data_IF_265937828062
#
_entry.id   IF_265937828062
#
_cell.length_a   1.000
_cell.length_b   1.000
_cell.length_c   1.000
_cell.angle_alpha   90.00
_cell.angle_beta   90.00
_cell.angle_gamma   90.00
#
_symmetry.space_group_name_H-M   'P 1'
#
loop_
_entity.id
_entity.type
_entity.pdbx_description
1 polymer ?
#
# COMPACT_ATOMS: atom_id res chain seq x y z
N UNK A 1 49.61 12.36 -22.25
CA UNK A 1 49.37 11.73 -24.04
C UNK A 1 48.48 11.06 -23.61
N UNK A 2 46.81 10.76 -23.69
CA UNK A 2 46.12 10.74 -23.79
C UNK A 2 45.52 9.74 -22.35
N UNK A 3 44.37 10.39 -22.23
CA UNK A 3 43.42 9.76 -21.26
C UNK A 3 42.61 8.74 -22.47
N UNK A 4 42.15 7.50 -22.17
CA UNK A 4 41.20 6.67 -22.74
C UNK A 4 40.31 7.21 -21.90
N UNK A 5 38.79 7.73 -22.92
CA UNK A 5 37.42 7.58 -22.32
C UNK A 5 37.25 6.09 -22.77
N UNK A 6 36.70 5.49 -21.38
CA UNK A 6 35.79 4.40 -21.60
C UNK A 6 34.77 4.88 -21.47
N UNK A 7 33.67 4.46 -22.71
CA UNK A 7 32.07 5.20 -22.52
C UNK A 7 31.53 4.15 -22.11
N UNK A 8 31.26 4.25 -20.99
CA UNK A 8 29.33 3.16 -20.49
C UNK A 8 28.56 3.15 -21.99
N UNK A 9 28.73 1.87 -21.56
CA UNK A 9 27.76 0.94 -22.19
C UNK A 9 26.72 1.24 -21.75
N UNK A 10 25.22 2.08 -22.55
CA UNK A 10 24.31 2.09 -22.70
C UNK A 10 23.52 1.54 -22.42
N UNK A 11 23.70 0.71 -22.33
CA UNK A 11 22.75 -0.82 -22.11
C UNK A 11 22.05 -1.79 -20.55
N UNK A 12 22.02 -0.76 -19.83
CA UNK A 12 20.87 -0.82 -18.82
C UNK A 12 19.89 0.06 -18.59
N UNK A 13 19.02 0.25 -19.21
CA UNK A 13 18.41 1.39 -18.73
C UNK A 13 16.44 0.41 -19.09
N UNK A 14 16.75 -0.75 -18.40
CA UNK A 14 15.32 -1.24 -18.60
C UNK A 14 15.19 -1.93 -17.23
N UNK A 15 15.01 -1.20 -16.67
CA UNK A 15 14.05 -2.06 -15.27
C UNK A 15 13.36 -0.88 -14.49
N UNK A 16 11.89 -0.42 -14.04
CA UNK A 16 11.47 0.19 -13.25
C UNK A 16 11.69 -0.34 -11.84
N UNK A 17 11.35 -0.12 -10.74
CA UNK A 17 11.44 -0.07 -9.34
C UNK A 17 12.69 -0.75 -8.70
N UNK A 18 12.99 0.49 -7.50
CA UNK A 18 14.27 0.60 -6.62
C UNK A 18 15.29 1.27 -7.07
N UNK A 19 15.64 2.39 -6.39
CA UNK A 19 16.95 2.97 -6.05
C UNK A 19 18.14 1.77 -5.05
N UNK A 20 19.39 2.31 -5.13
CA UNK A 20 20.42 0.85 -4.87
C UNK A 20 20.15 1.22 -3.15
N UNK A 21 19.96 2.87 -3.47
CA UNK A 21 20.00 3.49 -1.94
C UNK A 21 18.13 2.62 -0.92
N UNK A 22 17.51 2.69 -1.54
CA UNK A 22 16.24 2.23 -1.32
C UNK A 22 16.18 0.58 -0.97
N UNK A 23 16.83 -0.56 -1.84
CA UNK A 23 17.13 -1.47 -1.56
C UNK A 23 17.80 -1.95 -0.62
N UNK A 24 19.20 -1.30 -0.30
CA UNK A 24 19.89 -1.66 1.27
C UNK A 24 19.13 -1.09 1.94
N UNK A 25 18.24 -0.07 2.11
CA UNK A 25 16.94 0.15 3.35
C UNK A 25 16.43 -1.45 3.90
N UNK A 26 16.16 -1.74 3.06
CA UNK A 26 15.29 -3.23 3.17
C UNK A 26 16.31 -4.54 3.90
N UNK A 27 17.82 -4.26 3.68
CA UNK A 27 18.60 -5.15 4.81
C UNK A 27 19.17 -3.81 5.62
N UNK A 28 18.40 -2.86 6.21
CA UNK A 28 19.10 -2.81 7.38
C UNK A 28 19.51 -1.50 7.21
N UNK A 29 20.02 -0.79 6.62
CA UNK A 29 21.12 0.35 6.33
C UNK A 29 20.10 1.51 6.26
N UNK A 30 20.94 2.44 7.05
CA UNK A 30 20.32 3.77 7.22
C UNK A 30 20.81 4.85 5.67
N UNK A 31 20.00 5.39 5.47
CA UNK A 31 20.37 6.06 4.12
C UNK A 31 21.58 6.69 3.85
N UNK A 32 22.13 7.44 5.11
CA UNK A 32 23.52 7.71 4.79
C UNK A 32 24.70 6.51 5.22
N UNK A 33 24.08 5.45 5.69
CA UNK A 33 25.16 3.85 5.50
C UNK A 33 24.89 3.27 4.07
N UNK A 34 23.71 3.23 3.45
CA UNK A 34 23.82 2.49 1.97
C UNK A 34 24.54 3.66 1.19
N UNK A 35 24.14 5.09 1.31
CA UNK A 35 25.05 5.76 0.52
C UNK A 35 26.47 5.92 0.68
N UNK A 36 27.21 5.66 1.90
CA UNK A 36 28.63 5.64 2.49
C UNK A 36 28.88 4.33 1.56
N UNK A 37 28.32 2.99 1.78
CA UNK A 37 28.73 1.62 1.24
C UNK A 37 28.63 2.24 -0.55
N UNK A 38 27.93 2.37 -0.91
CA UNK A 38 27.65 2.25 -2.11
C UNK A 38 29.10 2.96 -2.58
N UNK A 39 29.35 4.15 -2.01
CA UNK A 39 30.76 5.33 -2.47
C UNK A 39 31.66 4.13 -1.98
N UNK A 40 31.92 3.27 -1.13
CA UNK A 40 32.93 2.31 -0.79
C UNK A 40 32.80 1.22 -2.03
N UNK A 41 32.17 0.86 -2.53
CA UNK A 41 32.01 -0.23 -3.37
C UNK A 41 32.72 0.84 -4.81
N UNK A 42 32.05 2.02 -5.02
CA UNK A 42 32.50 2.79 -6.06
C UNK A 42 34.19 2.97 -5.92
N UNK A 43 34.55 3.72 -5.02
CA UNK A 43 36.02 4.43 -4.89
C UNK A 43 36.80 2.85 -4.69
N UNK A 44 36.76 1.88 -3.87
CA UNK A 44 37.49 0.93 -3.60
C UNK A 44 37.85 1.12 -2.36
N UNK A 45 39.07 1.01 -2.17
CA UNK A 45 39.28 1.25 -0.90
C UNK A 45 40.39 2.37 -0.85
N UNK A 46 39.77 3.22 0.30
CA UNK A 46 39.57 4.41 0.66
C UNK A 46 39.61 5.37 2.40
N UNK A 47 40.17 6.36 2.18
CA UNK A 47 40.06 6.75 3.67
C UNK A 47 39.17 7.10 3.91
N UNK A 48 38.60 7.79 4.96
CA UNK A 48 37.73 8.14 5.55
C UNK A 48 36.99 9.53 5.25
N UNK A 49 38.21 10.05 4.90
CA UNK A 49 38.29 11.97 4.58
C UNK A 49 38.27 11.90 3.12
N UNK A 50 38.34 10.68 2.53
CA UNK A 50 37.81 10.56 0.76
C UNK A 50 36.51 10.35 0.88
N UNK A 51 36.14 9.28 1.11
CA UNK A 51 34.41 8.73 1.21
C UNK A 51 33.59 10.22 2.25
N UNK A 52 34.05 10.88 3.23
CA UNK A 52 32.77 11.95 3.75
C UNK A 52 33.12 13.26 2.57
N UNK A 53 34.19 13.35 1.63
CA UNK A 53 34.11 14.07 0.46
C UNK A 53 33.45 13.68 -0.59
N UNK A 54 33.48 12.52 -0.74
CA UNK A 54 32.25 11.91 -1.74
C UNK A 54 30.66 11.73 -1.67
N UNK A 55 30.59 11.55 -0.33
CA UNK A 55 29.17 11.20 0.25
C UNK A 55 28.37 13.19 0.68
N UNK A 56 29.70 13.77 0.73
CA UNK A 56 29.30 15.15 1.49
C UNK A 56 28.92 15.22 2.89
N UNK A 57 29.11 13.85 3.49
CA UNK A 57 28.66 13.63 4.75
C UNK A 57 29.84 13.91 5.89
N UNK A 58 29.59 14.54 7.16
CA UNK A 58 30.63 15.20 7.63
C UNK A 58 30.95 14.45 8.57
N UNK A 59 32.87 14.89 8.44
CA UNK A 59 33.97 13.61 9.13
C UNK A 59 33.46 12.89 10.00
N UNK A 60 33.19 12.92 11.00
CA UNK A 60 33.01 12.42 12.48
C UNK A 60 31.52 11.58 12.59
N UNK A 61 30.57 12.09 11.36
CA UNK A 61 29.52 11.52 11.38
C UNK A 61 29.71 10.18 10.09
N UNK A 62 30.80 10.36 8.85
CA UNK A 62 31.65 9.29 8.31
C UNK A 62 32.23 8.67 8.90
N UNK A 63 33.30 8.90 9.99
CA UNK A 63 33.88 7.82 10.90
C UNK A 63 32.89 6.85 11.49
N UNK A 64 31.53 7.13 12.44
CA UNK A 64 30.98 6.44 12.76
C UNK A 64 29.72 5.30 12.16
N UNK A 65 29.30 5.56 10.84
CA UNK A 65 29.00 5.14 9.41
C UNK A 65 29.74 4.17 9.25
N UNK A 66 31.18 4.29 9.43
CA UNK A 66 32.32 3.39 8.54
C UNK A 66 32.60 2.14 9.75
N UNK A 67 32.39 2.48 10.95
CA UNK A 67 32.21 1.62 11.90
C UNK A 67 30.86 0.68 12.02
N UNK A 68 29.71 1.43 12.02
CA UNK A 68 28.52 0.60 11.52
C UNK A 68 28.74 -0.38 10.89
N UNK A 69 29.03 -0.17 9.37
CA UNK A 69 29.15 -0.89 7.79
C UNK A 69 29.89 -2.06 8.70
N UNK A 70 31.34 -1.43 9.19
CA UNK A 70 31.82 -2.55 10.10
C UNK A 70 31.42 -3.88 10.32
N UNK A 71 30.84 -3.17 11.52
CA UNK A 71 30.00 -4.19 12.42
C UNK A 71 28.89 -5.38 11.71
N UNK A 72 28.35 -4.57 10.58
CA UNK A 72 27.16 -5.39 10.17
C UNK A 72 28.16 -5.98 8.75
N UNK A 73 29.39 -6.18 8.95
CA UNK A 73 29.85 -6.73 8.04
C UNK A 73 30.04 -6.29 6.31
N UNK A 74 29.06 -4.90 6.32
CA UNK A 74 29.66 -4.20 4.86
C UNK A 74 30.41 -3.59 4.46
N UNK A 75 31.83 -3.22 5.44
CA UNK A 75 32.90 -2.49 5.21
C UNK A 75 33.88 -3.64 5.75
N UNK A 76 35.21 -3.72 5.61
CA UNK A 76 36.48 -3.88 6.05
C UNK A 76 37.49 -2.59 6.05
N UNK A 77 38.13 -2.65 7.30
CA UNK A 77 39.28 -2.03 7.51
C UNK A 77 40.58 -2.36 7.29
N UNK A 78 41.60 -1.51 6.68
CA UNK A 78 42.84 -2.04 7.14
C UNK A 78 43.60 -1.61 8.53
N UNK A 79 44.38 -2.22 9.00
CA UNK A 79 45.24 -2.27 10.46
C UNK A 79 46.62 -1.45 9.76
N UNK A 80 46.03 -0.51 8.80
CA UNK A 80 47.57 0.75 8.15
C UNK A 80 47.21 2.02 8.52
N UNK A 81 48.77 2.77 8.66
CA UNK A 81 48.43 4.10 9.14
C UNK A 81 48.32 4.78 7.79
N UNK A 82 47.69 5.80 7.36
CA UNK A 82 46.46 5.97 7.41
C UNK A 82 45.76 4.67 7.44
N UNK A 83 44.10 4.71 7.77
CA UNK A 83 43.34 3.33 7.93
C UNK A 83 42.24 3.85 6.95
N UNK A 84 42.46 2.68 5.66
CA UNK A 84 41.46 2.50 4.59
C UNK A 84 40.01 1.94 4.83
N UNK A 85 39.26 2.35 4.32
CA UNK A 85 38.15 1.39 4.10
C UNK A 85 37.45 0.74 2.72
N UNK A 86 37.09 -0.64 2.68
CA UNK A 86 36.80 -0.87 1.54
C UNK A 86 35.66 -1.78 1.90
N UNK A 87 34.70 -1.86 0.94
CA UNK A 87 33.59 -2.20 0.67
C UNK A 87 33.26 -4.00 0.85
N UNK A 88 32.95 -4.96 1.59
CA UNK A 88 33.21 -6.27 0.85
C UNK A 88 31.86 -6.85 0.36
N UNK A 89 31.63 -7.56 -0.10
CA UNK A 89 31.51 -8.17 -1.61
C UNK A 89 29.83 -8.43 -1.16
N UNK A 90 28.91 -7.71 -2.26
CA UNK A 90 27.66 -7.32 -2.05
C UNK A 90 26.67 -9.04 -1.96
N UNK A 91 26.84 -9.75 -2.95
CA UNK A 91 26.26 -10.58 -3.20
C UNK A 91 26.42 -11.82 -1.65
N UNK A 92 27.60 -11.82 -1.16
CA UNK A 92 28.09 -12.64 -0.07
C UNK A 92 26.92 -11.76 1.25
N UNK A 93 27.09 -11.01 1.54
CA UNK A 93 26.75 -10.42 2.72
C UNK A 93 25.11 -10.30 2.43
N UNK A 94 24.43 -9.71 1.25
CA UNK A 94 22.92 -10.25 1.23
C UNK A 94 22.66 -11.88 1.61
N UNK A 95 23.27 -12.55 0.69
CA UNK A 95 22.88 -13.67 1.10
C UNK A 95 23.02 -14.10 2.73
N UNK A 96 24.32 -14.01 3.62
CA UNK A 96 24.45 -14.30 4.77
C UNK A 96 23.16 -13.29 5.41
N UNK A 97 22.81 -12.25 5.23
CA UNK A 97 21.82 -11.73 6.25
C UNK A 97 20.39 -12.50 5.77
N UNK A 98 20.04 -12.79 4.56
CA UNK A 98 18.95 -13.35 4.20
C UNK A 98 18.67 -14.68 5.12
N UNK A 99 19.96 -15.48 5.36
CA UNK A 99 20.15 -16.91 5.81
C UNK A 99 19.93 -17.02 7.05
N UNK A 100 20.66 -15.64 7.66
CA UNK A 100 20.11 -15.08 9.18
C UNK A 100 18.97 -15.18 9.57
N UNK A 101 18.03 -14.16 8.92
CA UNK A 101 16.69 -13.52 9.27
C UNK A 101 16.17 -15.04 8.90
N UNK A 102 16.10 -15.85 7.97
CA UNK A 102 15.06 -17.42 7.97
C UNK A 102 15.83 -18.07 9.54
N UNK A 103 16.53 -18.32 9.73
CA UNK A 103 17.15 -18.86 11.04
C UNK A 103 16.46 -18.10 12.21
N UNK A 104 16.40 -17.10 12.14
CA UNK A 104 15.56 -16.13 13.36
C UNK A 104 13.94 -16.58 13.04
N UNK A 105 13.30 -16.79 11.51
CA UNK A 105 12.39 -17.27 11.97
C UNK A 105 11.62 -18.42 11.91
N UNK A 106 12.90 -19.54 11.41
CA UNK A 106 12.23 -21.14 11.91
C UNK A 106 12.72 -21.40 13.34
N UNK A 107 13.57 -20.77 14.34
CA UNK A 107 13.68 -20.45 15.73
C UNK A 107 12.49 -20.13 16.19
N UNK A 108 11.71 -19.07 15.71
CA UNK A 108 10.60 -18.38 16.42
C UNK A 108 9.63 -19.21 16.13
N UNK A 109 9.24 -20.05 14.95
CA UNK A 109 8.05 -21.11 14.83
C UNK A 109 8.77 -22.16 15.65
N UNK A 110 9.83 -22.53 15.70
CA UNK A 110 10.20 -23.87 16.60
C UNK A 110 9.66 -23.29 18.70
N UNK A 111 10.05 -22.15 18.48
CA UNK A 111 9.22 -21.54 19.91
C UNK A 111 8.06 -21.24 19.80
N UNK A 112 7.09 -21.04 18.80
CA UNK A 112 5.55 -21.07 18.66
C UNK A 112 5.28 -22.55 19.23
N UNK A 113 5.66 -23.76 18.35
CA UNK A 113 5.31 -24.86 18.59
C UNK A 113 5.94 -25.38 19.91
N UNK A 114 6.39 -25.44 20.18
CA UNK A 114 6.90 -25.73 21.59
C UNK A 114 5.87 -24.91 23.08
N UNK A 115 5.40 -23.64 22.41
CA UNK A 115 4.74 -23.16 23.72
C UNK A 115 3.09 -23.50 23.71
N UNK A 116 2.75 -23.83 22.02
CA UNK A 116 1.46 -24.23 21.80
C UNK A 116 1.43 -25.87 22.70
N UNK A 117 2.61 -26.48 22.47
CA UNK A 117 2.69 -28.10 23.27
C UNK A 117 2.71 -27.87 24.76
N UNK A 118 2.73 -26.84 25.28
CA UNK A 118 2.53 -26.33 27.20
C UNK A 118 2.01 -26.13 26.93
N UNK A 119 1.53 -24.63 25.95
CA UNK A 119 -0.67 -25.10 26.27
C UNK A 119 -1.56 -25.20 26.41
N UNK A 120 -1.40 -26.71 25.34
CA UNK A 120 -2.05 -27.68 25.38
C UNK A 120 -2.20 -28.70 26.73
N UNK A 121 -1.23 -28.52 27.47
CA UNK A 121 -1.01 -28.86 28.86
C UNK A 121 -1.59 -28.68 30.08
N UNK A 122 -1.59 -27.50 29.72
CA UNK A 122 -1.99 -26.55 30.55
C UNK A 122 -3.46 -26.94 30.97
N UNK A 123 -4.48 -26.98 32.04
CA UNK A 123 -5.56 -26.92 31.81
C UNK A 123 -5.84 -25.12 31.49
N UNK A 124 -6.47 -25.02 30.42
CA UNK A 124 -6.81 -24.06 30.03
C UNK A 124 -8.59 -24.05 30.49
N UNK A 125 -8.97 -23.09 30.72
CA UNK A 125 -10.42 -22.45 30.68
C UNK A 125 -10.32 -22.54 29.24
N UNK A 126 -11.09 -23.47 29.13
CA UNK A 126 -11.98 -23.38 27.89
C UNK A 126 -13.16 -22.43 28.22
N UNK A 127 -13.02 -21.43 26.99
CA UNK A 127 -13.76 -20.23 27.30
C UNK A 127 -15.28 -20.89 27.23
N UNK A 128 -16.13 -21.17 28.23
CA UNK A 128 -17.58 -21.69 28.32
C UNK A 128 -17.97 -21.80 26.93
N UNK A 129 -18.27 -22.83 27.02
CA UNK A 129 -19.24 -22.95 25.52
C UNK A 129 -20.20 -21.75 25.09
N UNK A 130 -19.20 -21.58 23.58
CA UNK A 130 -20.71 -20.92 22.72
C UNK A 130 -21.40 -20.01 23.43
N UNK A 131 -20.95 -19.47 24.00
CA UNK A 131 -21.44 -18.15 24.53
C UNK A 131 -21.08 -16.97 23.41
N UNK A 132 -22.61 -15.86 22.72
CA UNK A 132 -22.85 -15.19 21.60
C UNK A 132 -21.97 -14.09 22.13
N UNK A 133 -20.49 -14.17 21.39
CA UNK A 133 -19.62 -13.02 21.44
C UNK A 133 -20.07 -11.85 20.58
N UNK A 134 -19.93 -10.36 21.00
CA UNK A 134 -19.91 -9.44 19.58
C UNK A 134 -18.55 -8.76 20.42
N UNK A 135 -17.82 -8.48 19.06
CA UNK A 135 -16.43 -7.94 18.99
C UNK A 135 -16.21 -6.79 18.47
N UNK A 136 -15.66 -5.76 18.75
CA UNK A 136 -15.92 -4.74 17.78
C UNK A 136 -14.17 -4.92 17.36
N UNK A 137 -13.99 -4.22 16.14
CA UNK A 137 -12.74 -4.39 15.34
C UNK A 137 -12.63 -3.35 14.86
N UNK A 138 -11.45 -2.45 15.58
CA UNK A 138 -11.58 -0.70 15.12
C UNK A 138 -10.06 -1.40 13.84
N UNK A 139 -9.69 -0.46 13.39
CA UNK A 139 -8.58 -0.20 12.03
C UNK A 139 -8.38 -0.90 10.90
N UNK A 140 -8.35 -0.48 9.87
CA UNK A 140 -8.41 -0.59 8.88
C UNK A 140 -7.71 -2.50 8.13
N UNK A 141 -6.61 -2.38 8.82
CA UNK A 141 -5.54 -3.51 8.69
C UNK A 141 -6.64 -4.62 9.43
N UNK A 142 -6.59 -4.38 10.81
CA UNK A 142 -7.47 -5.32 11.62
C UNK A 142 -8.64 -6.12 11.12
N UNK A 143 -9.49 -4.69 10.30
CA UNK A 143 -10.49 -5.35 10.04
C UNK A 143 -10.47 -6.15 8.57
N UNK A 144 -9.60 -5.60 7.94
CA UNK A 144 -9.32 -6.73 6.92
C UNK A 144 -8.48 -8.10 6.81
N UNK A 145 -8.40 -7.84 7.98
CA UNK A 145 -7.75 -9.69 8.92
C UNK A 145 -8.33 -10.37 9.04
N UNK A 146 -9.22 -9.60 9.66
CA UNK A 146 -10.50 -10.51 10.58
C UNK A 146 -11.69 -10.79 9.25
N UNK A 147 -11.24 -10.31 8.22
CA UNK A 147 -12.54 -10.53 6.81
C UNK A 147 -11.42 -11.75 6.55
N UNK A 148 -10.59 -12.05 5.91
CA UNK A 148 -9.45 -12.39 5.78
C UNK A 148 -9.84 -14.42 6.88
N UNK A 149 -9.77 -13.80 8.02
CA UNK A 149 -10.07 -14.86 8.63
C UNK A 149 -11.53 -15.90 8.66
N UNK A 150 -12.25 -14.91 8.57
CA UNK A 150 -13.40 -15.10 8.32
C UNK A 150 -13.61 -16.35 7.14
N UNK A 151 -13.51 -15.59 5.72
CA UNK A 151 -12.99 -15.94 4.46
C UNK A 151 -12.12 -17.76 4.63
N UNK A 152 -11.70 -17.66 5.41
CA UNK A 152 -10.45 -19.11 5.46
C UNK A 152 -11.12 -20.25 6.51
N UNK A 153 -11.98 -19.75 7.34
CA UNK A 153 -12.38 -20.46 8.47
C UNK A 153 -13.98 -20.96 7.82
N UNK A 154 -14.59 -20.49 6.38
CA UNK A 154 -15.86 -20.56 6.44
C UNK A 154 -15.66 -22.15 5.21
N UNK A 155 -16.80 -23.09 5.48
CA UNK A 155 -16.26 -24.10 4.72
C UNK A 155 -17.08 -24.77 3.73
N UNK A 156 -18.81 -23.67 3.59
CA UNK A 156 -19.78 -24.20 2.89
C UNK A 156 -20.20 -22.69 2.02
N UNK A 157 -20.49 -22.09 2.89
CA UNK A 157 -21.13 -20.32 2.45
C UNK A 157 -21.14 -19.19 2.64
N UNK A 158 -20.15 -18.60 1.99
CA UNK A 158 -20.12 -17.16 2.36
C UNK A 158 -20.95 -16.26 1.34
N UNK A 159 -21.48 -15.31 2.12
CA UNK A 159 -21.89 -13.94 1.43
C UNK A 159 -21.11 -12.71 1.50
N UNK A 160 -20.66 -11.91 0.63
CA UNK A 160 -19.96 -10.82 0.44
C UNK A 160 -20.60 -9.75 0.33
N UNK A 161 -21.15 -8.52 0.63
CA UNK A 161 -21.99 -7.54 1.25
C UNK A 161 -21.15 -6.50 1.13
N UNK A 162 -20.45 -5.46 0.08
CA UNK A 162 -19.84 -4.66 0.22
C UNK A 162 -20.04 -3.54 -1.14
N UNK A 163 -19.01 -2.66 -0.73
CA UNK A 163 -19.17 -0.87 -1.55
C UNK A 163 -18.16 -1.24 -2.80
N UNK A 164 -17.91 -0.87 -3.88
CA UNK A 164 -16.98 -0.80 -5.02
C UNK A 164 -15.59 -0.08 -4.09
N UNK A 165 -15.57 0.48 -3.55
CA UNK A 165 -14.67 1.13 -2.65
C UNK A 165 -13.81 -0.22 -1.83
N UNK A 166 -14.25 -0.96 -1.09
CA UNK A 166 -14.03 -2.04 -0.79
C UNK A 166 -13.36 -2.96 -1.25
N UNK A 167 -14.39 -3.22 -2.28
CA UNK A 167 -13.82 -4.25 -3.37
C UNK A 167 -11.89 -3.77 -3.91
N UNK A 168 -11.66 -2.78 -4.07
CA UNK A 168 -10.33 -2.27 -4.63
C UNK A 168 -10.01 -2.56 -3.68
N UNK A 169 -10.25 -1.94 -2.32
CA UNK A 169 -9.45 -1.57 -0.48
C UNK A 169 -8.72 -3.40 -0.56
N UNK A 170 -9.55 -4.38 -0.51
CA UNK A 170 -9.78 -5.70 -0.65
C UNK A 170 -8.42 -5.95 -1.81
N UNK A 171 -8.45 -5.65 -2.99
CA UNK A 171 -7.47 -6.33 -3.78
C UNK A 171 -6.27 -5.89 -3.45
N UNK A 172 -5.94 -5.06 -2.73
CA UNK A 172 -4.33 -4.52 -2.08
C UNK A 172 -3.89 -5.52 -0.84
N UNK A 173 -4.73 -6.40 -0.28
CA UNK A 173 -4.63 -7.41 1.04
C UNK A 173 -4.78 -8.36 0.96
N UNK A 174 -4.18 -9.34 1.79
CA UNK A 174 -4.26 -11.02 1.51
C UNK A 174 -5.59 -11.64 1.15
N UNK A 175 -6.43 -10.82 1.19
CA UNK A 175 -7.68 -11.41 1.00
C UNK A 175 -8.42 -11.97 -0.71
N UNK A 176 -7.30 -11.66 -2.06
CA UNK A 176 -7.50 -12.21 -2.89
C UNK A 176 -6.97 -13.88 -2.74
N UNK A 177 -6.33 -14.16 -1.99
CA UNK A 177 -5.21 -15.44 -1.74
C UNK A 177 -6.03 -16.42 -0.97
N UNK A 178 -6.64 -15.40 -0.01
CA UNK A 178 -7.91 -16.23 0.89
C UNK A 178 -9.07 -16.93 0.44
N UNK A 179 -9.39 -16.13 -1.20
CA UNK A 179 -10.35 -15.97 -1.11
C UNK A 179 -10.61 -17.54 -2.73
N UNK A 180 -9.12 -17.16 -3.35
CA UNK A 180 -8.75 -18.44 -4.39
C UNK A 180 -8.66 -19.34 -3.04
N UNK A 181 -7.91 -20.00 -2.36
CA UNK A 181 -7.62 -20.47 -1.13
C UNK A 181 -9.06 -21.47 -0.92
N UNK A 182 -10.44 -20.39 -0.76
CA UNK A 182 -11.62 -21.15 -0.26
C UNK A 182 -12.70 -21.65 -1.66
N UNK A 183 -12.16 -21.42 -2.68
CA UNK A 183 -13.12 -21.32 -3.74
C UNK A 183 -12.35 -22.65 -4.01
N UNK A 184 -11.12 -22.78 -4.12
CA UNK A 184 -10.37 -24.41 -4.22
C UNK A 184 -10.78 -25.40 -3.17
N UNK A 185 -11.31 -25.17 -2.19
CA UNK A 185 -11.86 -25.81 -0.93
C UNK A 185 -13.37 -25.88 -1.13
N UNK A 186 -14.18 -25.89 -2.12
CA UNK A 186 -15.47 -25.63 -2.70
C UNK A 186 -16.47 -24.65 -1.82
N UNK A 187 -16.07 -24.09 -0.99
CA UNK A 187 -16.44 -22.63 -0.89
C UNK A 187 -17.30 -21.60 -1.69
N UNK A 188 -18.57 -21.71 -1.24
CA UNK A 188 -19.73 -21.28 -2.16
C UNK A 188 -19.67 -19.65 -2.00
N UNK A 189 -18.91 -19.17 -2.20
CA UNK A 189 -18.77 -17.70 -2.55
C UNK A 189 -19.55 -16.85 -3.02
N UNK A 190 -20.77 -15.70 -2.82
CA UNK A 190 -21.46 -14.80 -3.22
C UNK A 190 -21.28 -13.46 -3.02
N UNK A 191 -20.43 -12.81 -3.78
CA UNK A 191 -19.97 -11.20 -3.97
C UNK A 191 -21.55 -10.48 -4.29
N UNK A 192 -22.17 -9.46 -3.60
CA UNK A 192 -22.99 -8.58 -3.74
C UNK A 192 -22.30 -6.98 -3.56
N UNK A 193 -22.69 -6.35 -4.62
CA UNK A 193 -22.17 -5.08 -4.86
C UNK A 193 -23.03 -3.58 -5.52
N UNK A 194 -23.21 -2.56 -5.23
CA UNK A 194 -23.86 -1.64 -5.82
C UNK A 194 -23.56 -1.61 -7.59
N UNK A 195 -24.10 -0.65 -8.04
CA UNK A 195 -24.56 -0.83 -9.23
C UNK A 195 -23.61 -0.13 -10.00
N UNK A 196 -22.54 0.76 -9.29
CA UNK A 196 -21.50 1.61 -10.27
C UNK A 196 -20.17 -0.28 -10.62
N UNK A 197 -20.53 -1.44 -9.87
CA UNK A 197 -19.98 -2.06 -11.04
C UNK A 197 -19.35 -2.46 -12.09
N UNK A 198 -20.63 -2.24 -13.09
CA UNK A 198 -21.01 -2.32 -14.56
C UNK A 198 -20.10 -1.62 -15.10
N UNK A 199 -19.17 -0.53 -14.76
CA UNK A 199 -18.06 0.09 -15.39
C UNK A 199 -16.88 -0.83 -15.28
N UNK A 200 -16.54 -1.69 -14.52
CA UNK A 200 -15.22 -1.95 -14.45
C UNK A 200 -14.88 -3.88 -13.11
N UNK A 201 -15.73 -4.33 -14.38
CA UNK A 201 -15.75 -5.51 -13.85
C UNK A 201 -14.56 -6.27 -13.82
N UNK A 202 -13.26 -5.52 -14.37
CA UNK A 202 -11.94 -6.35 -14.15
C UNK A 202 -11.36 -7.07 -12.36
N UNK A 203 -12.25 -5.93 -11.36
CA UNK A 203 -11.48 -5.73 -10.55
C UNK A 203 -12.31 -7.59 -9.55
N UNK A 204 -13.21 -6.88 -9.73
CA UNK A 204 -14.22 -8.56 -9.09
C UNK A 204 -12.94 -9.85 -9.56
N UNK A 205 -13.33 -9.74 -11.20
CA UNK A 205 -12.33 -10.81 -12.20
C UNK A 205 -10.89 -11.74 -11.60
N UNK A 206 -10.47 -10.46 -11.12
CA UNK A 206 -9.19 -10.39 -10.40
C UNK A 206 -9.06 -10.93 -8.48
N UNK A 207 -10.17 -10.40 -8.26
CA UNK A 207 -10.37 -11.18 -6.88
C UNK A 207 -10.59 -12.50 -6.71
N UNK A 208 -11.19 -13.38 -8.07
CA UNK A 208 -11.26 -14.74 -7.84
C UNK A 208 -12.80 -14.75 -7.96
N UNK A 209 -13.58 -14.04 -7.49
CA UNK A 209 -14.98 -14.34 -7.28
C UNK A 209 -15.36 -14.54 -8.48
N UNK A 210 -16.27 -16.01 -9.17
CA UNK A 210 -17.11 -16.18 -10.08
C UNK A 210 -18.71 -15.74 -10.10
N UNK A 211 -19.30 -15.88 -9.01
CA UNK A 211 -20.41 -15.38 -8.38
C UNK A 211 -20.87 -14.36 -7.98
N UNK A 212 -21.40 -13.02 -8.81
CA UNK A 212 -21.62 -11.65 -8.14
C UNK A 212 -23.00 -11.29 -8.70
N UNK A 213 -23.20 -10.26 -7.92
CA UNK A 213 -24.87 -9.67 -8.75
C UNK A 213 -24.66 -8.12 -7.81
N UNK A 214 -25.55 -7.52 -8.74
CA UNK A 214 -25.78 -5.98 -8.57
C UNK A 214 -27.14 -6.50 -8.01
N UNK A 215 -26.57 -4.73 -6.57
CA UNK A 215 -28.25 -5.05 -5.20
C UNK A 215 -27.93 -3.80 -5.27
N UNK A 216 -29.29 -3.28 -4.55
CA UNK A 216 -29.05 -1.99 -3.75
C UNK A 216 -29.15 -1.84 -2.34
N UNK A 217 -27.60 -1.26 -1.83
CA UNK A 217 -27.23 -1.79 -0.48
C UNK A 217 -28.40 -1.39 0.86
N UNK A 218 -28.46 -1.92 1.42
CA UNK A 218 -29.02 -1.58 2.51
C UNK A 218 -28.47 0.17 3.22
N UNK A 219 -27.05 -0.25 3.35
CA UNK A 219 -26.55 0.51 3.92
C UNK A 219 -25.14 0.85 3.04
N UNK A 220 -24.15 1.87 3.10
CA UNK A 220 -23.00 1.61 2.70
C UNK A 220 -22.29 0.98 3.12
N UNK A 221 -22.62 0.26 4.26
CA UNK A 221 -21.79 -0.43 5.06
C UNK A 221 -21.29 -2.19 4.21
N UNK A 222 -20.39 -2.40 5.10
CA UNK A 222 -19.90 -4.26 4.88
C UNK A 222 -20.56 -4.65 5.35
N UNK A 223 -21.05 -6.12 4.21
CA UNK A 223 -21.49 -7.12 5.52
C UNK A 223 -20.82 -8.54 5.05
N UNK A 224 -20.04 -9.19 5.90
CA UNK A 224 -19.34 -10.55 5.38
C UNK A 224 -20.10 -11.89 6.49
N UNK A 225 -21.32 -12.34 5.38
CA UNK A 225 -21.86 -13.41 6.33
C UNK A 225 -21.79 -14.88 6.05
N UNK A 226 -20.93 -15.05 7.23
CA UNK A 226 -20.90 -17.11 7.15
C UNK A 226 -21.92 -17.97 7.89
N UNK A 227 -21.69 -19.20 7.97
CA UNK A 227 -22.57 -20.11 8.99
C UNK A 227 -22.07 -19.64 9.88
N UNK A 228 -21.05 -19.44 10.57
CA UNK A 228 -20.44 -19.25 12.31
C UNK A 228 -20.11 -18.23 12.58
N UNK A 229 -20.17 -17.03 11.61
CA UNK A 229 -19.97 -15.17 12.18
C UNK A 229 -20.43 -14.39 10.99
N UNK A 230 -20.67 -13.38 11.16
CA UNK A 230 -20.99 -12.34 10.46
C UNK A 230 -19.83 -11.14 11.38
N UNK A 231 -19.43 -10.30 9.80
CA UNK A 231 -19.19 -9.47 10.26
C UNK A 231 -19.86 -8.14 9.18
N UNK A 232 -19.95 -6.51 10.04
CA UNK A 232 -21.17 -6.14 9.92
C UNK A 232 -20.59 -4.65 9.72
N UNK A 233 -20.45 -3.70 9.09
CA UNK A 233 -20.36 -1.95 9.50
C UNK A 233 -21.48 -1.61 10.33
N UNK A 234 -20.62 -1.54 11.68
CA UNK A 234 -21.37 -0.25 12.37
C UNK A 234 -21.56 1.23 11.70
N UNK A 235 -22.62 1.26 11.36
CA UNK A 235 -23.54 2.78 11.40
C UNK A 235 -23.09 4.10 12.28
N UNK A 236 -21.78 4.28 13.02
CA UNK A 236 -21.55 5.16 14.46
C UNK A 236 -21.21 6.77 14.11
N UNK A 237 -20.73 6.92 12.81
CA UNK A 237 -20.83 8.55 12.56
C UNK A 237 -21.83 9.34 11.61
N UNK A 238 -22.56 9.73 13.12
CA UNK A 238 -23.39 10.93 12.67
C UNK A 238 -23.00 11.79 11.31
N UNK A 239 -23.33 12.53 10.85
CA UNK A 239 -23.08 13.94 9.99
C UNK A 239 -21.91 14.47 11.01
N UNK A 240 -20.71 14.80 10.88
CA UNK A 240 -20.00 16.21 10.99
C UNK A 240 -18.62 15.82 11.22
N UNK A 241 -18.11 14.65 11.65
CA UNK A 241 -16.57 14.86 11.91
C UNK A 241 -16.00 13.53 10.93
N UNK A 242 -16.05 13.42 9.71
CA UNK A 242 -14.72 12.36 8.83
C UNK A 242 -13.46 12.35 9.50
N UNK A 243 -13.05 11.80 10.36
CA UNK A 243 -11.78 10.91 10.94
C UNK A 243 -12.00 9.79 10.29
N UNK A 244 -11.62 9.22 9.34
CA UNK A 244 -11.70 7.73 8.62
C UNK A 244 -10.89 6.66 9.44
N UNK A 245 -10.03 7.30 10.29
CA UNK A 245 -9.52 6.36 11.17
C UNK A 245 -9.96 5.74 12.53
N UNK A 246 -11.33 5.87 12.64
CA UNK A 246 -12.77 5.27 13.04
C UNK A 246 -13.68 4.49 12.66
N UNK A 247 -12.61 3.68 11.19
CA UNK A 247 -13.56 2.46 10.86
C UNK A 247 -13.90 1.26 11.52
N UNK A 248 -15.04 0.92 12.04
CA UNK A 248 -15.15 0.08 13.11
C UNK A 248 -16.10 -1.11 12.29
N UNK A 249 -16.50 -2.37 12.85
CA UNK A 249 -16.88 -3.39 12.44
C UNK A 249 -17.03 -4.37 13.64
N UNK A 250 -18.23 -5.02 13.62
CA UNK A 250 -18.85 -5.74 14.50
C UNK A 250 -18.91 -6.99 14.02
N UNK A 251 -18.23 -7.52 14.84
CA UNK A 251 -17.85 -9.09 14.71
C UNK A 251 -18.66 -9.49 15.66
N UNK A 252 -19.46 -10.90 15.33
CA UNK A 252 -20.51 -11.71 16.01
C UNK A 252 -20.55 -13.02 15.56
N UNK A 253 -20.59 -13.78 16.79
CA UNK A 253 -21.12 -15.72 16.53
C UNK A 253 -22.38 -15.70 16.72
N UNK A 254 -23.55 -14.65 17.74
CA UNK A 254 -24.32 -14.99 17.89
C UNK A 254 -25.37 -15.64 16.73
N UNK A 255 -25.85 -17.04 17.14
CA UNK A 255 -26.69 -17.76 16.02
C UNK A 255 -28.19 -17.07 15.82
N UNK A 256 -28.50 -16.52 16.38
CA UNK A 256 -29.87 -15.59 15.81
C UNK A 256 -29.78 -14.60 15.16
N UNK A 257 -28.36 -13.69 15.31
CA UNK A 257 -27.92 -13.04 14.40
C UNK A 257 -27.23 -13.25 12.85
N UNK A 258 -26.71 -14.40 13.07
CA UNK A 258 -26.39 -15.04 12.15
C UNK A 258 -27.04 -15.40 11.10
N UNK A 259 -28.62 -16.44 11.56
CA UNK A 259 -29.28 -16.59 10.44
C UNK A 259 -30.33 -15.47 10.21
N UNK A 260 -30.55 -13.90 10.73
CA UNK A 260 -31.17 -12.88 10.36
C UNK A 260 -30.36 -12.48 9.38
N UNK A 261 -29.15 -12.21 9.56
CA UNK A 261 -27.81 -11.62 8.61
C UNK A 261 -28.32 -12.37 7.18
N UNK A 262 -27.91 -13.81 7.57
CA UNK A 262 -28.36 -14.97 6.08
C UNK A 262 -29.29 -14.82 5.60
N UNK A 263 -30.75 -14.92 5.97
CA UNK A 263 -31.75 -14.03 5.27
C UNK A 263 -31.90 -12.94 4.68
N UNK A 264 -31.35 -11.52 5.10
CA UNK A 264 -31.13 -10.52 4.76
C UNK A 264 -30.28 -10.74 3.37
N UNK A 265 -29.15 -11.70 3.35
CA UNK A 265 -28.36 -11.95 2.76
C UNK A 265 -28.91 -12.70 0.73
N UNK A 266 -29.30 -13.41 1.62
CA UNK A 266 -30.64 -14.23 0.45
C UNK A 266 -31.61 -13.65 0.23
N UNK A 267 -32.14 -12.70 0.58
CA UNK A 267 -33.16 -11.60 0.16
C UNK A 267 -32.49 -10.62 -1.11
N UNK A 268 -31.48 -10.14 -0.31
CA UNK A 268 -30.42 -9.49 -1.50
C UNK A 268 -29.69 -10.30 -2.78
N UNK A 269 -29.32 -11.22 -2.79
CA UNK A 269 -29.20 -12.46 -3.48
C UNK A 269 -30.01 -12.43 -4.69
N UNK A 270 -31.45 -12.68 -3.67
CA UNK A 270 -32.50 -13.29 -4.74
C UNK A 270 -33.12 -12.17 -5.77
N UNK A 271 -33.02 -10.98 -5.08
CA UNK A 271 -33.67 -9.37 -5.56
C UNK A 271 -32.57 -8.80 -6.73
N UNK A 272 -31.35 -9.30 -6.24
CA UNK A 272 -30.23 -8.61 -7.08
C UNK A 272 -30.06 -8.81 -8.79
N UNK A 273 -30.08 -8.39 -9.60
CA UNK A 273 -29.90 -8.21 -10.81
C UNK A 273 -28.34 -9.46 -11.62
N UNK A 274 -28.56 -10.37 -12.38
CA UNK A 274 -27.51 -11.32 -12.74
C UNK A 274 -26.89 -10.05 -13.78
N UNK A 275 -25.16 -10.10 -13.68
CA UNK A 275 -24.70 -9.27 -14.90
C UNK A 275 -24.92 -10.00 -16.13
N UNK A 276 -25.58 -10.04 -16.69
CA UNK A 276 -25.42 -10.62 -18.17
C UNK A 276 -24.30 -9.61 -18.96
N UNK A 277 -23.33 -10.37 -18.68
CA UNK A 277 -21.95 -10.11 -19.80
C UNK A 277 -22.66 -10.29 -21.52
N UNK A 278 -23.52 -8.96 -21.37
CA UNK A 278 -23.04 -8.96 -23.50
C UNK A 278 -21.52 -8.35 -23.57
N UNK A 279 -20.69 -9.29 -23.95
CA UNK A 279 -19.75 -8.79 -24.74
C UNK A 279 -20.10 -7.79 -25.91
N UNK A 280 -20.08 -6.46 -25.00
CA UNK A 280 -20.47 -5.80 -26.04
C UNK A 280 -18.63 -5.28 -25.95
N UNK A 281 -18.07 -5.84 -27.31
CA UNK A 281 -16.83 -5.37 -27.36
C UNK A 281 -16.77 -3.55 -27.69
N UNK A 282 -16.88 -2.93 -26.72
CA UNK A 282 -16.94 -1.41 -26.52
C UNK A 282 -15.65 -1.35 -26.98
N UNK A 283 -15.26 -1.42 -28.53
CA UNK A 283 -14.19 -0.32 -29.16
C UNK A 283 -14.91 0.90 -29.60
N UNK A 284 -14.61 1.73 -28.36
CA UNK A 284 -15.39 3.04 -28.51
C UNK A 284 -14.57 3.83 -29.41
N UNK A 285 -14.68 4.14 -30.07
CA UNK A 285 -13.85 5.32 -31.54
C UNK A 285 -12.66 5.99 -30.24
N UNK A 286 -11.76 5.78 -30.31
CA UNK A 286 -10.96 6.92 -29.74
C UNK A 286 -11.20 8.43 -30.90
N UNK A 287 -11.57 9.02 -30.60
CA UNK A 287 -11.84 10.25 -30.94
C UNK A 287 -10.93 10.59 -30.18
N UNK A 288 -9.50 11.37 -30.85
CA UNK A 288 -9.13 12.66 -30.32
C UNK A 288 -9.52 13.37 -29.29
N UNK A 289 -9.91 13.21 -28.29
CA UNK A 289 -10.47 13.91 -26.99
C UNK A 289 -8.85 14.14 -26.72
N UNK A 290 -8.40 15.48 -26.48
CA UNK A 290 -7.31 15.47 -25.41
C UNK A 290 -6.87 14.72 -24.32
N UNK A 291 -6.30 13.77 -24.24
CA UNK A 291 -5.98 12.94 -22.64
C UNK A 291 -5.28 13.82 -21.95
N UNK A 292 -6.76 13.98 -20.80
CA UNK A 292 -6.39 14.73 -19.81
C UNK A 292 -5.64 13.74 -19.18
N UNK A 293 -4.48 13.50 -18.19
CA UNK A 293 -3.37 13.27 -17.41
C UNK A 293 -3.65 13.53 -16.28
N UNK A 294 -3.77 12.77 -15.19
CA UNK A 294 -3.75 13.16 -13.92
C UNK A 294 -2.25 12.07 -12.95
N UNK A 295 -1.19 13.08 -12.75
CA UNK A 295 -0.58 12.76 -11.65
C UNK A 295 -1.25 12.36 -10.34
N UNK A 296 -0.67 10.76 -9.85
CA UNK A 296 -1.08 10.99 -8.78
C UNK A 296 0.51 10.30 -8.04
N UNK A 297 1.03 10.52 -6.69
CA UNK A 297 1.87 10.85 -6.13
C UNK A 297 2.14 10.80 -4.48
N UNK A 298 2.39 9.78 -3.72
CA UNK A 298 2.24 9.17 -2.99
C UNK A 298 3.81 8.12 -2.97
N UNK A 299 4.62 8.11 -1.41
CA UNK A 299 5.49 6.87 -1.13
C UNK A 299 5.06 6.18 -1.17
N UNK A 300 3.61 5.67 -0.42
CA UNK A 300 2.71 4.09 -0.42
C UNK A 300 2.79 4.09 -1.98
N UNK A 301 3.07 2.78 -2.42
CA UNK A 301 2.42 2.07 -3.74
C UNK A 301 1.40 1.82 -3.74
N UNK A 302 0.30 1.45 -2.62
CA UNK A 302 -0.97 0.63 -2.51
C UNK A 302 -1.29 1.98 -2.38
N UNK A 303 -1.19 3.13 -1.48
CA UNK A 303 -1.92 4.50 -1.67
C UNK A 303 -1.75 4.87 -3.40
N UNK A 304 -0.92 4.83 -3.75
CA UNK A 304 -0.77 5.51 -5.45
C UNK A 304 -1.61 4.78 -6.20
N UNK A 305 -1.82 3.54 -6.14
CA UNK A 305 -2.56 2.36 -6.51
C UNK A 305 -4.22 2.43 -6.71
N UNK A 306 -4.29 2.29 -5.18
CA UNK A 306 -5.99 2.66 -5.07
C UNK A 306 -6.20 3.82 -5.59
N UNK A 307 -5.36 5.22 -5.22
CA UNK A 307 -6.00 6.46 -5.75
C UNK A 307 -6.43 6.44 -7.34
N UNK A 308 -5.30 5.62 -7.81
CA UNK A 308 -5.63 5.84 -9.55
C UNK A 308 -6.81 5.12 -9.96
N UNK A 309 -6.52 4.08 -9.40
CA UNK A 309 -7.94 3.36 -9.70
C UNK A 309 -8.95 4.06 -9.46
N UNK A 310 -9.17 4.44 -8.34
CA UNK A 310 -10.10 5.80 -8.31
C UNK A 310 -10.89 6.54 -9.16
N UNK A 311 -9.48 7.29 -9.95
CA UNK A 311 -10.04 8.49 -10.64
C UNK A 311 -9.72 7.31 -11.76
N UNK A 312 -9.82 6.33 -12.27
CA UNK A 312 -9.86 5.83 -13.72
C UNK A 312 -11.09 5.19 -13.49
N UNK A 313 -12.34 5.12 -12.12
CA UNK A 313 -13.24 4.33 -12.40
C UNK A 313 -14.08 5.77 -12.65
N UNK A 314 -14.14 6.66 -11.96
CA UNK A 314 -14.23 8.05 -12.41
C UNK A 314 -14.31 8.67 -13.89
N UNK A 315 -13.81 7.77 -14.54
CA UNK A 315 -13.59 8.28 -15.85
C UNK A 315 -12.87 9.13 -16.70
N UNK A 316 -11.05 9.26 -15.64
CA UNK A 316 -9.74 9.83 -16.00
C UNK A 316 -9.68 8.89 -16.88
N UNK A 317 -9.15 9.69 -18.01
CA UNK A 317 -8.88 8.63 -18.83
C UNK A 317 -7.56 8.10 -19.29
N UNK A 318 -6.21 8.74 -18.50
CA UNK A 318 -5.40 8.50 -18.11
C UNK A 318 -4.41 8.95 -16.46
N UNK A 319 -3.84 8.03 -15.93
CA UNK A 319 -3.28 8.46 -14.89
C UNK A 319 -2.03 7.81 -14.47
N UNK A 320 -1.13 8.55 -14.76
CA UNK A 320 0.09 8.45 -13.90
C UNK A 320 0.65 8.44 -12.61
N UNK A 321 1.38 7.14 -12.54
CA UNK A 321 1.54 6.85 -11.15
C UNK A 321 3.29 6.80 -10.65
N UNK A 322 3.02 7.87 -9.68
CA UNK A 322 4.38 7.65 -9.21
C UNK A 322 4.76 8.09 -7.84
N UNK A 323 5.68 6.98 -7.23
CA UNK A 323 6.09 6.97 -5.60
C UNK A 323 7.06 7.53 -5.15
N UNK A 324 7.48 8.80 -5.78
CA UNK A 324 8.96 9.52 -5.27
C UNK A 324 8.39 11.01 -6.05
N UNK A 325 9.18 11.90 -4.62
CA UNK A 325 8.69 13.58 -5.71
C UNK A 325 9.65 14.15 -6.48
N UNK A 326 10.63 13.33 -6.39
CA UNK A 326 11.93 13.68 -7.16
C UNK A 326 11.50 13.40 -8.52
N UNK A 327 11.01 12.28 -8.51
CA UNK A 327 10.52 11.70 -10.42
C UNK A 327 9.18 12.38 -10.44
N UNK A 328 8.06 12.70 -9.45
CA UNK A 328 7.07 13.61 -9.91
C UNK A 328 7.47 14.83 -10.64
N UNK A 329 8.27 15.73 -9.76
CA UNK A 329 9.15 16.96 -10.74
C UNK A 329 9.43 16.56 -12.35
N UNK A 330 10.23 15.55 -12.95
CA UNK A 330 10.47 15.33 -13.82
C UNK A 330 9.33 14.69 -14.84
N UNK A 331 8.48 13.79 -14.09
CA UNK A 331 7.12 13.44 -14.88
C UNK A 331 6.25 14.32 -15.33
N UNK A 332 5.77 15.42 -14.17
CA UNK A 332 5.20 16.90 -14.44
C UNK A 332 5.63 17.36 -15.39
N UNK A 333 6.82 17.46 -15.73
CA UNK A 333 7.71 18.78 -16.96
C UNK A 333 7.50 17.83 -18.39
N UNK A 334 7.50 16.09 -18.32
CA UNK A 334 7.41 15.49 -19.64
C UNK A 334 5.96 15.28 -20.10
N UNK A 335 5.01 15.21 -18.58
CA UNK A 335 3.51 15.03 -19.00
C UNK A 335 2.92 15.61 -19.29
N UNK A 336 2.94 17.17 -18.68
CA UNK A 336 2.04 18.08 -18.59
C UNK A 336 0.61 17.69 -17.75
N UNK A 337 0.26 16.91 -16.65
CA UNK A 337 -0.90 16.62 -16.18
C UNK A 337 -1.78 17.60 -15.79
N UNK A 338 -2.87 17.24 -16.08
CA UNK A 338 -3.71 18.52 -16.23
C UNK A 338 -4.08 18.65 -14.28
N UNK A 339 -3.82 17.90 -13.18
CA UNK A 339 -3.72 18.09 -11.90
C UNK A 339 -2.89 16.56 -11.81
N UNK A 340 -2.25 17.30 -10.22
CA UNK A 340 -1.63 16.39 -9.60
C UNK A 340 -2.21 16.46 -7.93
N UNK A 341 -2.25 14.91 -7.75
CA UNK A 341 -2.36 14.52 -6.29
C UNK A 341 -1.09 13.94 -5.91
N UNK A 342 -0.91 14.61 -4.47
CA UNK A 342 0.54 14.86 -3.75
C UNK A 342 0.34 14.63 -2.33
N UNK A 343 1.25 13.91 -2.33
CA UNK A 343 0.98 13.67 -0.74
C UNK A 343 2.31 14.59 0.11
N UNK A 344 2.03 15.28 0.84
CA UNK A 344 2.52 16.18 1.77
C UNK A 344 4.02 15.07 2.30
N UNK A 345 4.01 13.90 3.42
CA UNK A 345 4.94 13.39 3.92
C UNK A 345 5.56 12.15 2.82
N UNK A 346 6.95 12.58 2.40
CA UNK A 346 7.22 11.86 1.42
C UNK A 346 9.21 11.42 1.99
N UNK A 347 9.50 10.35 2.00
CA UNK A 347 10.86 10.44 2.52
C UNK A 347 11.93 10.86 1.94
N UNK A 348 11.59 10.89 0.48
CA UNK A 348 12.67 11.51 -0.96
C UNK A 348 12.63 13.22 -0.29
N UNK A 349 11.23 13.91 -0.83
CA UNK A 349 11.53 15.31 -0.66
C UNK A 349 10.07 15.37 -0.30
N UNK A 350 9.97 16.51 0.39
CA UNK A 350 8.51 16.93 1.15
C UNK A 350 7.44 17.12 -0.10
N UNK A 351 6.40 17.02 0.20
CA UNK A 351 5.44 17.40 -1.31
C UNK A 351 4.96 18.85 -1.11
N UNK A 352 5.33 19.76 -0.16
CA UNK A 352 6.23 21.20 -0.57
C UNK A 352 7.12 21.87 -1.41
N UNK A 353 8.22 21.26 -1.56
CA UNK A 353 9.38 21.43 -2.17
C UNK A 353 8.19 20.48 -3.66
N UNK A 354 7.80 19.36 -3.93
CA UNK A 354 7.71 19.59 -5.46
C UNK A 354 6.86 20.14 -5.75
N UNK A 355 5.69 20.67 -4.90
CA UNK A 355 4.27 21.77 -5.21
C UNK A 355 5.63 22.94 -5.62
N UNK A 356 6.42 23.44 -4.98
CA UNK A 356 7.13 24.71 -5.18
C UNK A 356 7.58 24.58 -6.55
N UNK A 357 7.99 23.35 -7.07
CA UNK A 357 9.41 22.89 -8.18
C UNK A 357 8.44 22.95 -9.46
N UNK A 358 7.27 22.11 -9.32
CA UNK A 358 6.34 22.23 -10.11
C UNK A 358 5.59 24.16 -10.76
N UNK A 359 5.71 24.41 -9.51
CA UNK A 359 5.16 26.16 -10.10
C UNK A 359 6.12 26.86 -10.27
N UNK A 360 7.48 26.57 -10.31
CA UNK A 360 8.45 27.14 -10.80
C UNK A 360 8.35 26.59 -12.45
N UNK A 361 7.72 25.97 -13.08
CA UNK A 361 7.32 24.67 -14.35
C UNK A 361 6.60 26.03 -14.69
N UNK A 362 5.12 26.03 -13.97
CA UNK A 362 3.83 26.20 -14.32
C UNK A 362 3.23 26.66 -13.09
N UNK A 363 3.21 27.87 -13.23
CA UNK A 363 2.72 28.72 -11.70
C UNK A 363 0.71 28.55 -11.51
N UNK A 364 0.19 28.08 -12.18
CA UNK A 364 -1.38 27.73 -12.87
C UNK A 364 -1.61 25.97 -12.52
N UNK A 365 -0.61 25.49 -12.30
CA UNK A 365 -0.65 23.76 -12.20
C UNK A 365 -1.86 23.49 -11.03
N UNK A 366 -2.48 22.77 -11.51
CA UNK A 366 -3.67 22.48 -10.41
C UNK A 366 -3.01 21.01 -9.68
N UNK A 367 -2.61 21.36 -8.48
CA UNK A 367 -1.71 20.51 -7.54
C UNK A 367 -3.15 20.68 -6.71
N UNK A 368 -3.30 19.57 -5.65
CA UNK A 368 -4.22 18.72 -4.62
C UNK A 368 -3.11 17.92 -3.90
N UNK A 369 -3.20 18.55 -2.40
CA UNK A 369 -2.47 18.07 -1.74
C UNK A 369 -3.44 17.13 -0.84
N UNK A 370 -2.67 15.58 -1.00
CA UNK A 370 -3.20 14.74 0.09
C UNK A 370 -2.51 14.50 1.15
N UNK A 371 -2.78 14.71 2.44
CA UNK A 371 -2.11 14.63 3.62
C UNK A 371 -3.11 13.64 5.14
N UNK A 372 -2.34 13.09 6.10
CA UNK A 372 -3.22 12.88 7.09
C UNK A 372 -2.11 13.50 7.87
N UNK A 373 -1.54 14.74 8.08
CA UNK A 373 -0.97 15.50 9.11
C UNK A 373 -1.95 17.18 9.08
N UNK A 374 -2.87 16.83 10.49
CA UNK A 374 -3.64 17.86 10.38
C UNK A 374 -3.10 18.71 11.52
N UNK A 375 -1.71 18.80 11.93
CA UNK A 375 -0.85 19.55 12.96
C UNK A 375 -1.15 21.31 12.42
N UNK A 376 -1.25 21.77 13.32
CA UNK A 376 -1.17 23.68 13.23
C UNK A 376 0.31 23.72 12.25
N UNK A 377 1.56 23.05 12.37
CA UNK A 377 2.50 23.54 11.73
C UNK A 377 2.01 23.42 9.78
N UNK A 378 1.51 21.93 9.45
CA UNK A 378 1.21 21.71 8.05
C UNK A 378 -0.08 23.12 7.78
N UNK A 379 -1.03 22.88 8.60
CA UNK A 379 -2.11 23.47 7.96
C UNK A 379 -1.50 24.97 7.93
N UNK A 380 -0.64 25.54 8.53
CA UNK A 380 -0.02 27.04 8.06
C UNK A 380 0.27 27.41 6.29
N UNK A 381 1.59 26.18 6.84
CA UNK A 381 2.47 25.85 5.57
C UNK A 381 1.25 25.49 4.55
N UNK A 382 0.00 24.96 4.54
CA UNK A 382 -0.50 24.67 3.15
C UNK A 382 -1.05 26.12 3.19
N UNK A 383 -1.80 26.59 3.88
CA UNK A 383 -2.26 28.38 3.82
C UNK A 383 -1.36 29.72 3.49
N UNK A 384 -0.08 29.02 3.58
CA UNK A 384 0.95 29.68 2.67
C UNK A 384 1.00 29.20 0.88
N UNK A 385 1.21 28.62 1.23
CA UNK A 385 1.57 27.41 -0.74
C UNK A 385 0.20 27.61 -1.53
N UNK A 386 -0.83 27.50 -0.38
CA UNK A 386 -2.31 27.63 -1.18
C UNK A 386 -2.42 26.66 -2.67
N UNK A 387 -2.28 25.54 -2.27
CA UNK A 387 -2.74 24.36 -3.26
C UNK A 387 -3.99 24.58 -3.93
N UNK A 388 -4.60 23.71 -5.42
CA UNK A 388 -5.26 24.45 -5.26
C UNK A 388 -6.70 23.53 -4.43
N UNK A 389 -6.70 22.40 -4.06
CA UNK A 389 -7.49 21.82 -2.95
C UNK A 389 -6.45 20.51 -1.80
N UNK A 390 -7.31 20.52 -0.87
CA UNK A 390 -6.50 20.00 0.13
C UNK A 390 -7.40 18.55 0.82
N UNK A 391 -7.15 17.43 0.04
CA UNK A 391 -7.16 16.06 0.76
C UNK A 391 -6.80 15.69 2.28
N UNK A 392 -7.59 15.22 2.76
CA UNK A 392 -7.36 14.45 4.14
C UNK A 392 -7.34 13.39 4.14
N UNK A 393 -6.22 12.51 4.49
CA UNK A 393 -6.29 11.30 4.57
C UNK A 393 -7.31 10.60 5.87
N UNK A 394 -7.69 9.48 6.24
CA UNK A 394 -8.03 8.74 5.23
C UNK A 394 -9.30 9.02 4.29
N UNK A 395 -9.24 8.84 3.12
CA UNK A 395 -10.08 9.75 1.96
C UNK A 395 -10.98 8.58 1.54
N UNK A 396 -12.29 9.04 0.78
CA UNK A 396 -13.15 8.04 0.27
C UNK A 396 -13.51 9.42 -1.46
N UNK A 397 -14.03 7.82 -2.29
CA UNK A 397 -13.87 8.41 -3.76
C UNK A 397 -14.62 9.30 -3.79
N UNK A 398 -16.03 9.89 -3.05
CA UNK A 398 -16.55 11.01 -3.32
C UNK A 398 -15.54 12.38 -3.28
N UNK A 399 -14.71 12.31 -1.75
CA UNK A 399 -13.69 13.31 -1.77
C UNK A 399 -12.71 13.74 -3.09
N UNK A 400 -12.25 12.26 -3.93
CA UNK A 400 -11.47 12.48 -4.78
C UNK A 400 -12.20 13.63 -6.05
N UNK A 401 -13.07 12.75 -6.12
CA UNK A 401 -13.95 13.45 -7.27
C UNK A 401 -14.63 15.02 -7.44
N UNK A 402 -14.52 15.28 -5.58
CA UNK A 402 -15.20 16.58 -5.65
C UNK A 402 -14.27 17.79 -6.44
N UNK A 403 -12.71 17.39 -5.78
CA UNK A 403 -11.58 17.96 -6.28
C UNK A 403 -11.64 18.12 -8.31
N UNK A 404 -11.75 17.31 -8.78
CA UNK A 404 -11.92 17.21 -10.23
C UNK A 404 -12.82 17.96 -11.01
N UNK A 405 -13.80 18.87 -9.89
CA UNK A 405 -14.82 19.67 -10.82
C UNK A 405 -14.33 21.07 -10.48
#
# INVERSE_FOLDING_TARGET
>A
MQVQDISLDDDVKESGEHDEITILRDFGLEEDEAQTYVGLAQLGSVKASEISAFTKIDRVRTYKILENLKNLGFATSTLSSPIKFSANEPESILKDIILKQKQKVEHLEKNSSQFLKILSRLKLNEPQVGLPKLTIVSNRNNIYDQMAKIIEETADRLFIVVTLSDIIRMYYTSIPEVIKKATKNNTNIKLMTGPELLTKLEYIKRLGINKFKIVTLPSPGRLLCSESQVLMSGNTSSQENKNINDESVMVTNSNDIIKNMQSLCEFLWESGEDIVIEEKNNKKDKKSQKQSTILVVDDDSDAVNIFADYLEIKGVSSVERCTSGKKAIERFKKLRPEAVFLDIMMPDVDGFYVLEEIRKIEPKAKIIMVTADKSPATTKKLKEVKPTDIIYKPYDIEQITRCLK
#
